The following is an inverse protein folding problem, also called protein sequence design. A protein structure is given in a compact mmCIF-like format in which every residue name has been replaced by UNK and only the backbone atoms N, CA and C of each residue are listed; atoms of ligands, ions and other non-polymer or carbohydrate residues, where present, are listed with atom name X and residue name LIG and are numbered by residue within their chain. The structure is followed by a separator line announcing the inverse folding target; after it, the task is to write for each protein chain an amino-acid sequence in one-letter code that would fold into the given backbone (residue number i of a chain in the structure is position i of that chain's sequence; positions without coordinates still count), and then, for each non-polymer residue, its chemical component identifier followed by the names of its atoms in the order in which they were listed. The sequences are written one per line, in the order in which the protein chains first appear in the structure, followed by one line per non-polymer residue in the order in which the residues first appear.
data_IF_894902933927
#
_entry.id   IF_894902933927
#
_cell.length_a   1.000
_cell.length_b   1.000
_cell.length_c   1.000
_cell.angle_alpha   90.00
_cell.angle_beta   90.00
_cell.angle_gamma   90.00
#
_symmetry.space_group_name_H-M   'P 1'
#
loop_
_entity.id
_entity.type
_entity.pdbx_description
1 polymer ?
#
# COMPACT_ATOMS: atom_id res chain seq x y z
N UNK A 1 13.78 4.08 15.94
CA UNK A 1 12.52 3.90 16.62
C UNK A 1 12.68 2.71 16.04
N UNK A 2 12.87 1.35 17.18
CA UNK A 2 12.18 -0.18 17.38
C UNK A 2 10.73 0.02 16.50
N UNK A 3 10.08 -0.39 15.08
CA UNK A 3 9.25 -0.60 14.52
C UNK A 3 7.70 -1.36 15.49
N UNK A 4 7.00 -1.18 16.15
CA UNK A 4 6.19 -1.16 16.82
C UNK A 4 5.35 -0.42 17.94
N UNK A 5 4.41 -0.78 18.27
CA UNK A 5 3.52 0.37 18.95
C UNK A 5 3.55 -0.38 20.59
N UNK A 6 3.14 0.36 21.16
CA UNK A 6 2.27 -0.25 22.30
C UNK A 6 0.89 0.22 22.80
N UNK A 7 0.46 -0.34 23.65
CA UNK A 7 -1.71 -0.19 23.63
C UNK A 7 -1.60 1.60 23.16
N UNK A 8 -1.48 2.46 24.19
CA UNK A 8 -1.48 3.77 24.25
C UNK A 8 -1.32 4.34 23.27
N UNK A 9 0.19 3.82 22.37
CA UNK A 9 0.36 4.50 20.81
C UNK A 9 -0.74 4.29 19.90
N UNK A 10 -1.01 2.29 19.97
CA UNK A 10 -2.25 2.08 18.67
C UNK A 10 -3.50 2.75 19.08
N UNK A 11 -3.77 3.53 20.24
CA UNK A 11 -5.64 3.76 21.02
C UNK A 11 -4.98 5.69 20.60
N UNK A 12 -4.44 6.10 20.60
CA UNK A 12 -3.56 7.31 20.11
C UNK A 12 -3.88 7.72 18.80
N UNK A 13 -3.56 6.42 17.95
CA UNK A 13 -3.54 6.78 16.33
C UNK A 13 -5.60 6.56 15.89
N UNK A 14 -6.01 6.81 17.32
CA UNK A 14 -7.79 7.23 16.77
C UNK A 14 -8.12 5.95 16.14
N UNK A 15 -7.93 4.85 16.35
CA UNK A 15 -8.91 3.36 15.00
C UNK A 15 -10.51 3.39 15.48
N UNK A 16 -11.11 2.76 14.71
CA UNK A 16 -12.65 2.58 15.15
C UNK A 16 -12.66 1.64 16.04
N UNK A 17 -12.99 1.88 16.97
CA UNK A 17 -13.62 1.19 17.80
C UNK A 17 -13.54 -0.39 18.13
N UNK A 18 -14.34 -0.21 17.30
CA UNK A 18 -14.88 -1.90 17.19
C UNK A 18 -13.33 -2.35 16.49
N UNK A 19 -12.61 -2.50 15.70
CA UNK A 19 -11.58 -2.60 15.68
C UNK A 19 -10.54 -2.74 16.29
N UNK A 20 -10.33 -1.64 17.29
CA UNK A 20 -9.53 -1.51 17.91
C UNK A 20 -9.82 -2.45 19.59
N UNK A 21 -10.97 -2.98 20.02
CA UNK A 21 -11.44 -3.93 20.52
C UNK A 21 -10.62 -5.37 20.15
N UNK A 22 -10.84 -5.62 18.85
CA UNK A 22 -10.85 -6.87 18.32
C UNK A 22 -9.45 -7.23 18.28
N UNK A 23 -8.26 -5.85 17.55
CA UNK A 23 -7.11 -6.22 18.10
C UNK A 23 -6.21 -6.58 19.03
N UNK A 24 -7.30 -5.37 20.37
CA UNK A 24 -6.56 -5.57 21.65
C UNK A 24 -6.88 -7.12 22.11
N UNK A 25 -8.17 -7.69 21.95
CA UNK A 25 -8.45 -9.32 22.71
C UNK A 25 -7.77 -9.81 21.36
N UNK A 26 -7.04 -10.32 20.44
CA UNK A 26 -6.44 -10.67 19.91
C UNK A 26 -4.99 -10.62 20.54
N UNK A 27 -4.55 -9.91 20.95
CA UNK A 27 -3.30 -9.54 21.26
C UNK A 27 -3.23 -10.08 22.67
N UNK A 28 -3.89 -10.18 23.65
CA UNK A 28 -4.03 -11.08 24.99
C UNK A 28 -4.88 -9.62 25.91
N UNK A 29 -5.43 -8.43 25.43
CA UNK A 29 -6.07 -7.76 26.26
C UNK A 29 -4.32 -6.27 27.05
N UNK A 30 -5.19 -5.33 27.64
CA UNK A 30 -4.51 -4.30 27.42
C UNK A 30 -3.32 -4.85 28.70
N UNK A 31 -3.59 -5.26 29.67
CA UNK A 31 -3.13 -6.01 30.68
C UNK A 31 -1.63 -7.15 30.12
N UNK A 32 -1.90 -7.61 28.89
CA UNK A 32 -0.92 -8.30 28.80
C UNK A 32 0.35 -7.66 27.66
N UNK A 33 -0.10 -6.75 27.23
CA UNK A 33 0.91 -5.39 26.50
C UNK A 33 1.65 -4.81 27.86
N UNK A 34 1.30 -4.73 28.80
CA UNK A 34 1.85 -4.21 29.74
C UNK A 34 2.66 -2.78 29.19
N UNK A 35 3.03 -1.86 28.09
CA UNK A 35 3.53 -1.09 28.07
C UNK A 35 4.50 -1.33 27.22
N UNK A 36 4.37 -2.99 26.78
CA UNK A 36 5.58 -3.39 25.88
C UNK A 36 5.49 -3.09 24.17
N UNK A 37 6.12 -3.07 23.66
CA UNK A 37 6.14 -2.59 21.75
C UNK A 37 5.49 -4.14 21.34
N UNK A 38 4.64 -4.31 20.65
CA UNK A 38 4.73 -4.83 19.34
C UNK A 38 4.60 -5.05 17.97
N UNK A 39 5.40 -5.56 17.42
CA UNK A 39 6.06 -5.26 16.08
C UNK A 39 4.69 -5.61 15.19
N UNK A 40 5.46 -5.27 13.93
CA UNK A 40 3.48 -6.23 13.21
C UNK A 40 3.88 -7.65 12.79
N UNK A 41 5.61 -8.01 12.91
CA UNK A 41 5.76 -9.58 12.98
C UNK A 41 4.77 -10.49 14.07
N UNK A 42 5.14 -9.29 15.59
CA UNK A 42 3.99 -10.39 16.29
C UNK A 42 2.88 -10.38 16.36
N UNK A 43 2.50 -9.21 15.70
CA UNK A 43 1.02 -8.81 15.60
C UNK A 43 0.57 -10.02 14.47
N UNK A 44 1.04 -10.05 13.66
CA UNK A 44 0.75 -11.42 12.27
C UNK A 44 0.69 -12.28 13.23
N UNK A 45 1.68 -13.15 13.62
CA UNK A 45 1.97 -14.33 15.05
C UNK A 45 0.64 -14.67 15.33
N UNK A 46 0.11 -13.46 16.22
CA UNK A 46 -0.84 -13.33 17.06
C UNK A 46 -2.41 -13.52 15.67
N UNK A 47 -2.41 -13.05 15.08
CA UNK A 47 -2.98 -14.01 14.10
C UNK A 47 -4.33 -12.09 14.33
N UNK A 48 -3.96 -11.16 14.25
CA UNK A 48 -3.94 -9.61 13.49
C UNK A 48 -4.18 -9.66 11.89
N UNK A 49 -5.06 -9.41 11.31
CA UNK A 49 -5.25 -9.10 10.03
C UNK A 49 -4.53 -8.07 9.50
N UNK A 50 -4.56 -8.90 8.04
CA UNK A 50 -3.73 -7.56 6.99
C UNK A 50 -3.62 -6.34 7.08
N UNK A 51 -4.99 -6.19 7.06
CA UNK A 51 -5.95 -4.98 6.46
C UNK A 51 -5.33 -3.93 8.10
N UNK A 52 -5.61 -4.65 9.41
CA UNK A 52 -5.05 -4.10 10.53
C UNK A 52 -4.07 -3.69 10.57
N UNK A 53 -2.99 -4.47 10.17
CA UNK A 53 -1.07 -4.14 10.33
C UNK A 53 -1.63 -2.42 9.36
N UNK A 54 -1.40 -2.72 8.05
CA UNK A 54 -1.63 -1.78 6.94
C UNK A 54 -2.26 -0.33 7.54
N UNK A 55 -3.65 -0.53 8.07
CA UNK A 55 -3.84 0.71 8.58
C UNK A 55 -3.24 1.38 9.70
N UNK A 56 -2.63 0.30 10.50
CA UNK A 56 -1.86 1.09 11.64
C UNK A 56 -0.57 1.59 10.91
N UNK A 57 -0.01 0.88 10.23
CA UNK A 57 1.48 1.73 9.75
C UNK A 57 1.36 2.54 9.08
N UNK A 58 -0.04 2.57 8.08
CA UNK A 58 -0.87 3.85 7.24
C UNK A 58 -0.54 4.83 8.07
N UNK A 59 -1.64 4.80 9.21
CA UNK A 59 -1.61 5.82 10.24
C UNK A 59 -0.89 6.44 10.82
N UNK A 60 0.42 5.56 11.56
CA UNK A 60 1.81 5.70 11.89
C UNK A 60 2.65 7.02 10.43
N UNK A 61 3.00 6.31 9.52
CA UNK A 61 3.59 6.89 8.09
C UNK A 61 2.92 8.57 8.08
N UNK A 62 1.72 8.85 9.00
CA UNK A 62 1.61 10.04 8.52
C UNK A 62 2.22 11.40 9.03
N UNK A 63 2.73 11.07 10.35
CA UNK A 63 4.14 11.81 11.22
C UNK A 63 5.56 10.74 11.24
N UNK A 64 5.63 9.69 10.90
CA UNK A 64 6.82 9.36 11.00
C UNK A 64 7.78 8.67 9.62
N UNK A 65 8.87 9.83 9.51
CA UNK A 65 9.34 9.48 8.02
C UNK A 65 10.18 8.05 7.43
N UNK A 66 10.04 7.58 8.88
CA UNK A 66 11.11 5.84 8.68
C UNK A 66 9.80 5.04 8.26
N UNK A 67 9.17 4.90 8.78
CA UNK A 67 7.96 4.15 8.62
C UNK A 67 7.17 4.36 7.04
N UNK A 68 7.09 5.74 6.44
CA UNK A 68 6.52 6.07 5.25
C UNK A 68 7.81 5.85 4.38
N UNK A 69 8.77 5.76 4.71
CA UNK A 69 9.77 5.04 3.73
C UNK A 69 9.78 4.05 3.56
N UNK A 70 9.44 3.56 4.04
CA UNK A 70 9.06 1.76 4.55
C UNK A 70 8.14 1.56 3.99
N UNK A 71 6.80 2.09 3.96
CA UNK A 71 5.33 1.85 3.45
C UNK A 71 5.50 1.87 1.71
N UNK A 72 6.69 3.30 1.55
CA UNK A 72 6.32 3.27 -0.16
C UNK A 72 7.10 2.23 -0.51
N UNK A 73 8.50 1.99 -0.19
CA UNK A 73 8.91 0.44 -0.52
C UNK A 73 8.28 -0.72 -1.15
N UNK A 74 7.78 -1.04 0.32
CA UNK A 74 6.74 -2.05 0.26
C UNK A 74 5.33 -2.16 -0.49
N UNK A 75 5.05 -1.02 -0.94
CA UNK A 75 3.93 -0.30 -1.49
C UNK A 75 4.78 -0.64 -3.30
N UNK A 76 5.79 -0.25 -3.92
CA UNK A 76 6.39 -0.52 -5.03
C UNK A 76 6.99 -1.84 -5.14
N UNK A 77 6.86 -2.91 -4.16
CA UNK A 77 7.73 -4.04 -4.80
C UNK A 77 6.16 -4.73 -4.83
N UNK A 78 5.14 -4.58 -3.97
CA UNK A 78 3.90 -5.01 -4.79
C UNK A 78 3.29 -4.66 -5.59
N UNK A 79 3.66 -3.88 -6.41
CA UNK A 79 3.65 -2.81 -7.74
C UNK A 79 4.46 -3.80 -8.44
N UNK A 80 5.29 -3.98 -8.28
CA UNK A 80 6.82 -4.33 -8.96
C UNK A 80 6.43 -6.11 -9.40
N UNK A 81 6.00 -6.38 -8.39
CA UNK A 81 5.53 -8.05 -8.70
C UNK A 81 4.77 -8.89 -9.58
N UNK A 82 3.57 -7.56 -9.90
CA UNK A 82 3.42 -8.03 -10.48
C UNK A 82 3.08 -7.08 -12.31
N UNK A 83 4.08 -6.23 -12.16
CA UNK A 83 4.68 -5.50 -13.22
C UNK A 83 4.15 -5.95 -14.85
N UNK A 84 5.34 -7.32 -14.63
CA UNK A 84 5.66 -8.08 -15.79
C UNK A 84 4.24 -8.77 -16.81
N UNK A 85 3.14 -8.57 -16.02
CA UNK A 85 1.57 -8.79 -16.53
C UNK A 85 1.15 -7.89 -17.07
N UNK A 86 1.77 -6.53 -16.58
CA UNK A 86 0.92 -5.68 -17.40
C UNK A 86 1.86 -5.39 -18.82
N UNK A 87 3.31 -5.43 -18.44
CA UNK A 87 4.08 -5.08 -19.85
C UNK A 87 4.20 -6.14 -20.92
N UNK A 88 3.68 -7.41 -21.13
CA UNK A 88 3.67 -8.00 -21.57
C UNK A 88 2.48 -7.92 -22.53
N UNK A 89 1.43 -7.41 -22.05
CA UNK A 89 -0.20 -7.11 -22.66
C UNK A 89 0.10 -5.50 -23.49
N UNK A 90 0.91 -4.81 -22.78
CA UNK A 90 1.52 -2.99 -23.38
C UNK A 90 2.71 -2.90 -23.61
N UNK A 91 3.14 -4.10 -24.71
CA UNK A 91 4.99 -3.41 -24.94
C UNK A 91 5.01 -2.11 -25.73
N UNK A 92 5.69 -1.34 -24.61
CA UNK A 92 6.06 -0.07 -25.28
C UNK A 92 5.47 1.02 -23.73
N UNK A 93 4.36 0.54 -23.21
CA UNK A 93 4.04 1.77 -22.42
C UNK A 93 5.24 1.32 -20.64
N UNK A 94 5.60 1.81 -21.03
CA UNK A 94 6.77 2.12 -19.19
C UNK A 94 6.48 3.24 -18.52
N UNK A 95 4.89 3.91 -18.26
CA UNK A 95 4.42 4.87 -17.49
C UNK A 95 4.43 4.24 -15.75
N UNK A 96 3.86 2.51 -15.57
CA UNK A 96 4.06 2.00 -14.31
C UNK A 96 4.71 1.65 -14.07
N UNK A 97 6.09 1.17 -14.76
CA UNK A 97 7.56 0.92 -14.74
C UNK A 97 8.47 2.34 -13.91
N UNK A 98 8.15 3.30 -14.59
CA UNK A 98 8.94 4.53 -14.27
C UNK A 98 8.05 5.33 -12.95
N UNK A 99 6.67 5.09 -12.82
CA UNK A 99 5.86 5.09 -11.52
C UNK A 99 6.62 4.11 -10.17
N UNK A 100 6.47 3.14 -10.34
CA UNK A 100 7.38 2.43 -9.61
C UNK A 100 8.82 2.81 -9.22
N UNK A 101 9.92 3.14 -10.04
CA UNK A 101 10.84 3.72 -10.22
C UNK A 101 10.98 4.96 -9.30
N UNK A 102 9.97 6.06 -10.03
CA UNK A 102 9.72 6.98 -9.22
C UNK A 102 9.30 7.30 -7.63
N UNK A 103 8.84 5.96 -7.22
CA UNK A 103 7.72 5.73 -5.58
C UNK A 103 9.25 5.54 -5.10
N UNK A 104 10.21 4.56 -5.66
CA UNK A 104 11.76 4.06 -4.63
C UNK A 104 12.73 5.62 -4.67
N UNK A 105 12.46 6.15 -5.55
CA UNK A 105 13.72 6.64 -5.67
C UNK A 105 13.22 8.66 -4.68
N UNK A 106 11.73 8.69 -4.36
CA UNK A 106 11.09 9.22 -3.67
C UNK A 106 11.35 9.10 -2.71
N UNK A 107 11.84 7.76 -2.07
CA UNK A 107 11.25 6.82 -0.79
C UNK A 107 12.71 6.89 0.02
N UNK A 108 13.76 6.99 -1.50
CA UNK A 108 14.99 7.28 -0.98
C UNK A 108 15.43 9.14 -0.85
N UNK A 109 14.51 9.84 -0.90
CA UNK A 109 14.88 11.07 -0.91
C UNK A 109 16.22 11.61 -2.01
N UNK A 110 15.53 10.99 -3.16
CA UNK A 110 16.58 11.28 -4.61
C UNK A 110 15.98 11.57 -5.90
N UNK A 111 14.35 11.84 -5.76
CA UNK A 111 13.49 13.13 -6.50
C UNK A 111 12.42 13.64 -5.26
N UNK A 112 12.48 14.82 -5.96
CA UNK A 112 11.31 16.15 -4.92
C UNK A 112 9.75 15.27 -5.16
N UNK A 113 8.68 15.82 -4.45
CA UNK A 113 7.47 15.66 -5.10
C UNK A 113 7.16 16.04 -6.14
N UNK A 114 7.58 17.50 -6.62
CA UNK A 114 7.06 17.59 -8.38
C UNK A 114 7.66 16.85 -9.28
N UNK A 115 8.64 15.91 -8.97
CA UNK A 115 9.10 14.84 -10.34
C UNK A 115 8.16 13.46 -9.76
N UNK A 116 7.36 13.44 -8.66
CA UNK A 116 6.43 12.85 -8.17
C UNK A 116 4.84 12.88 -8.63
N UNK A 117 4.78 14.12 -8.00
CA UNK A 117 3.35 14.33 -8.84
C UNK A 117 3.23 14.60 -9.85
N UNK A 118 4.33 14.93 -11.01
CA UNK A 118 4.16 14.73 -12.44
C UNK A 118 3.58 13.66 -12.72
N UNK A 119 4.24 12.14 -12.17
CA UNK A 119 4.10 11.05 -12.36
C UNK A 119 2.43 10.49 -12.18
N UNK A 120 1.91 11.11 -11.06
CA UNK A 120 0.34 11.12 -10.78
C UNK A 120 -0.39 11.72 -11.38
N UNK A 121 -0.12 13.11 -12.01
CA UNK A 121 -0.96 13.55 -13.02
C UNK A 121 -1.45 13.32 -13.86
N UNK A 122 -0.25 12.40 -14.59
CA UNK A 122 -0.17 11.51 -16.05
C UNK A 122 -0.95 10.39 -15.96
N UNK A 123 -1.08 9.71 -14.68
CA UNK A 123 -2.18 8.26 -14.44
C UNK A 123 -3.62 8.94 -14.33
N UNK A 124 -3.68 10.19 -13.68
CA UNK A 124 -5.03 10.84 -13.88
C UNK A 124 -5.44 11.47 -14.78
N UNK A 125 -4.59 12.25 -15.64
CA UNK A 125 -5.48 12.32 -16.91
C UNK A 125 -5.73 10.94 -17.93
N UNK A 126 -5.31 10.10 -17.30
CA UNK A 126 -5.01 8.47 -18.32
C UNK A 126 -6.61 7.95 -17.80
N UNK A 127 -6.43 8.02 -16.07
CA UNK A 127 -8.05 7.34 -15.62
C UNK A 127 -9.53 8.10 -16.04
N UNK A 128 -9.25 9.69 -16.22
CA UNK A 128 -10.15 10.33 -16.76
C UNK A 128 -10.80 10.30 -18.00
N UNK A 129 -9.56 10.28 -18.97
CA UNK A 129 -9.56 9.74 -20.65
C UNK A 129 -10.44 8.55 -20.47
N UNK A 130 -10.10 7.14 -20.14
CA UNK A 130 -10.47 6.36 -20.06
C UNK A 130 -11.41 5.54 -19.36
N UNK A 131 -12.22 7.18 -18.38
CA UNK A 131 -13.51 7.32 -17.87
C UNK A 131 -14.53 7.55 -19.25
N UNK A 132 -14.17 8.96 -19.62
CA UNK A 132 -15.07 9.10 -20.66
C UNK A 132 -14.66 8.21 -21.69
N UNK A 133 -14.26 7.55 -22.47
CA UNK A 133 -14.07 6.35 -22.94
C UNK A 133 -15.68 5.55 -22.79
N UNK A 134 -15.39 5.35 -21.49
CA UNK A 134 -16.37 4.02 -21.08
C UNK A 134 -17.72 4.59 -20.99
N UNK A 135 -18.47 5.79 -20.51
CA UNK A 135 -19.43 6.52 -21.12
C UNK A 135 -19.60 6.86 -22.24
N UNK A 136 -19.24 7.23 -23.13
CA UNK A 136 -19.44 7.47 -24.29
C UNK A 136 -20.44 6.24 -25.16
N UNK A 137 -21.58 6.46 -26.25
CA UNK A 137 -22.30 5.88 -27.02
C UNK A 137 -21.83 4.56 -27.21
N UNK A 138 -20.57 4.81 -27.23
CA UNK A 138 -20.40 3.42 -27.94
C UNK A 138 -18.91 2.60 -26.96
N UNK A 139 -18.94 2.20 -25.89
CA UNK A 139 -17.57 1.64 -24.97
C UNK A 139 -16.84 1.55 -25.52
N UNK A 140 -15.52 1.25 -25.00
CA UNK A 140 -14.70 0.74 -25.37
C UNK A 140 -14.77 -0.79 -25.23
N UNK A 141 -14.14 -1.77 -25.79
CA UNK A 141 -14.00 -2.99 -25.62
C UNK A 141 -12.76 -2.76 -23.96
N UNK A 142 -13.20 -3.75 -23.19
CA UNK A 142 -12.02 -3.89 -21.67
C UNK A 142 -11.01 -4.22 -22.42
N UNK A 143 -10.16 -3.46 -20.97
CA UNK A 143 -8.60 -3.77 -21.37
C UNK A 143 -8.15 -5.36 -21.43
N UNK A 144 -7.78 -5.53 -22.06
CA UNK A 144 -7.69 -7.64 -22.10
C UNK A 144 -6.93 -7.42 -21.32
N UNK A 145 -7.54 -8.25 -20.29
CA UNK A 145 -6.88 -9.33 -19.12
C UNK A 145 -6.33 -11.09 -19.67
N UNK A 146 -4.78 -10.58 -19.62
CA UNK A 146 -4.48 -12.05 -19.65
C UNK A 146 -4.92 -13.11 -19.44
N UNK A 147 -5.23 -14.56 -19.89
CA UNK A 147 -5.81 -15.92 -19.72
C UNK A 147 -5.27 -16.11 -18.06
N UNK A 148 -5.79 -16.60 -17.12
CA UNK A 148 -5.23 -16.72 -15.94
C UNK A 148 -4.43 -18.15 -16.15
N UNK A 149 -3.07 -17.68 -16.17
CA UNK A 149 -2.22 -18.98 -16.30
C UNK A 149 -2.38 -20.13 -14.92
N UNK A 150 -3.30 -20.95 -15.10
CA UNK A 150 -3.14 -21.97 -14.23
C UNK A 150 -1.65 -22.45 -13.45
N UNK A 151 -1.26 -21.48 -12.73
CA UNK A 151 0.01 -22.12 -11.91
C UNK A 151 0.58 -23.62 -12.06
N UNK A 152 1.08 -24.86 -12.94
CA UNK A 152 1.12 -25.88 -12.24
C UNK A 152 1.04 -26.08 -10.67
N UNK A 153 0.31 -26.72 -9.58
CA UNK A 153 1.09 -27.14 -8.47
C UNK A 153 2.05 -28.05 -7.93
#
# INVERSE_FOLDING_TARGET
MPFGLTHKQLKALDPCEEEFRAVTKVLGGPRKWNGKLITAQQARDAGVSFDNIVWAASSVARSDKQVERRLRHWMADCAARVLHIFEKECPGDDRPRKAIEAARLYADGKIGVAAWDAAGDAEEAWQFDRLCEWLSDTPPEPLALPAIQKQAA
#
